data_IF_059862244858
#
_entry.id   IF_059862244858
#
_cell.length_a   1.000
_cell.length_b   1.000
_cell.length_c   1.000
_cell.angle_alpha   90.00
_cell.angle_beta   90.00
_cell.angle_gamma   90.00
#
_symmetry.space_group_name_H-M   'P 1'
#
loop_
_entity.id
_entity.type
_entity.pdbx_description
1 polymer ?
#
# COMPACT_ATOMS: atom_id res chain seq x y z
N UNK A 1 16.56 -12.81 -3.47
CA UNK A 1 16.44 -11.52 -4.09
C UNK A 1 15.31 -11.32 -4.22
N UNK A 2 14.32 -10.07 -4.49
CA UNK A 2 12.81 -9.75 -5.40
C UNK A 2 13.34 -10.33 -6.65
N UNK A 3 14.23 -10.92 -6.78
CA UNK A 3 14.17 -11.70 -8.37
C UNK A 3 13.39 -12.88 -8.64
N UNK A 4 12.60 -13.23 -7.31
CA UNK A 4 12.48 -14.31 -7.38
C UNK A 4 10.77 -13.63 -7.58
N UNK A 5 10.30 -12.90 -7.66
CA UNK A 5 9.06 -12.40 -7.70
C UNK A 5 8.44 -12.19 -9.63
N UNK A 6 7.45 -12.49 -10.26
CA UNK A 6 7.18 -12.10 -11.33
C UNK A 6 7.11 -10.82 -11.50
N UNK A 7 7.68 -10.46 -12.58
CA UNK A 7 8.02 -8.93 -13.39
C UNK A 7 6.89 -7.48 -13.13
N UNK A 8 5.91 -7.87 -13.02
CA UNK A 8 4.64 -6.83 -12.68
C UNK A 8 4.49 -6.65 -10.87
N UNK A 9 4.28 -8.01 -10.14
CA UNK A 9 4.48 -7.59 -8.96
C UNK A 9 5.43 -7.34 -8.22
N UNK A 10 6.57 -7.69 -8.55
CA UNK A 10 8.00 -6.97 -8.38
C UNK A 10 8.25 -5.74 -8.88
N UNK A 11 8.19 -4.68 -9.53
CA UNK A 11 7.90 -3.21 -10.21
C UNK A 11 6.64 -2.45 -9.30
N UNK A 12 5.50 -3.44 -8.77
CA UNK A 12 4.33 -2.73 -7.95
C UNK A 12 5.24 -2.98 -6.25
N UNK A 13 5.45 -3.88 -5.99
CA UNK A 13 5.53 -3.66 -4.19
C UNK A 13 7.39 -3.23 -4.07
N UNK A 14 8.07 -3.38 -4.92
CA UNK A 14 9.59 -2.84 -4.78
C UNK A 14 10.01 -1.38 -5.41
N UNK A 15 9.05 -0.70 -6.17
CA UNK A 15 9.12 0.66 -6.36
C UNK A 15 7.95 1.38 -5.95
N UNK A 16 6.83 1.08 -6.91
CA UNK A 16 5.85 1.77 -6.68
C UNK A 16 4.81 1.87 -5.05
N UNK A 17 4.82 0.74 -4.71
CA UNK A 17 4.97 0.64 -2.66
C UNK A 17 5.30 1.56 -1.82
N UNK A 18 7.06 1.53 -1.95
CA UNK A 18 7.66 2.44 -1.34
C UNK A 18 7.61 3.63 -1.91
N UNK A 19 7.50 4.16 -2.91
CA UNK A 19 7.29 5.61 -3.25
C UNK A 19 5.91 6.34 -2.76
N UNK A 20 5.32 5.49 -3.08
CA UNK A 20 3.70 6.00 -2.45
C UNK A 20 3.67 6.78 -0.95
N UNK A 21 4.66 5.46 -0.07
CA UNK A 21 4.58 5.29 1.41
C UNK A 21 5.19 7.26 1.69
N UNK A 22 5.77 6.95 0.67
CA UNK A 22 7.33 7.99 0.93
C UNK A 22 6.43 9.06 0.72
N UNK A 23 5.51 9.27 -0.53
CA UNK A 23 4.32 10.87 -0.56
C UNK A 23 3.60 10.76 0.71
N UNK A 24 3.03 9.89 0.94
CA UNK A 24 2.35 9.63 2.48
C UNK A 24 2.79 10.60 3.39
N UNK A 25 3.98 9.64 4.00
CA UNK A 25 5.18 10.36 4.29
C UNK A 25 4.73 11.86 4.41
N UNK A 26 5.51 12.64 3.34
CA UNK A 26 5.98 13.78 2.98
C UNK A 26 4.46 14.64 3.18
N UNK A 27 3.38 14.26 2.60
CA UNK A 27 2.28 14.46 2.90
C UNK A 27 1.46 15.05 3.86
N UNK A 28 1.61 14.34 4.81
CA UNK A 28 1.52 14.23 6.59
C UNK A 28 2.83 15.53 6.98
N UNK A 29 4.08 15.28 6.71
CA UNK A 29 5.00 16.07 7.79
C UNK A 29 5.27 17.50 7.43
N UNK A 30 4.67 17.72 5.88
CA UNK A 30 4.93 18.97 5.05
C UNK A 30 3.16 19.87 5.66
N UNK A 31 2.32 19.64 5.82
CA UNK A 31 0.96 19.58 6.58
C UNK A 31 -0.03 18.89 6.66
N UNK A 32 0.10 18.65 8.05
CA UNK A 32 -0.67 17.63 8.60
C UNK A 32 -1.99 18.00 8.73
N UNK A 33 -2.53 19.55 9.10
CA UNK A 33 -3.79 20.14 9.31
C UNK A 33 -4.50 19.87 8.05
N UNK A 34 -4.13 20.19 6.61
CA UNK A 34 -4.66 19.87 5.42
C UNK A 34 -4.80 18.57 5.26
N UNK A 35 -3.81 17.68 5.76
CA UNK A 35 -3.89 16.17 5.67
C UNK A 35 -4.77 15.36 6.10
N UNK A 36 -4.89 16.26 7.53
CA UNK A 36 -6.50 15.12 8.26
C UNK A 36 -7.67 16.09 7.38
N UNK A 37 -8.08 17.18 6.98
CA UNK A 37 -9.15 18.06 6.54
C UNK A 37 -9.55 17.52 4.95
N UNK A 38 -8.06 16.73 4.61
CA UNK A 38 -8.57 15.89 2.87
C UNK A 38 -9.30 14.19 3.53
N UNK A 39 -8.71 14.20 4.23
CA UNK A 39 -9.13 12.21 4.85
C UNK A 39 -10.57 12.35 4.38
N UNK A 40 -11.73 12.98 5.08
CA UNK A 40 -12.96 13.00 4.42
C UNK A 40 -13.73 13.86 3.67
N UNK A 41 -14.51 14.12 2.46
CA UNK A 41 -14.76 14.63 1.58
C UNK A 41 -15.68 15.61 2.20
N UNK A 42 -15.93 16.38 3.36
CA UNK A 42 -16.44 17.54 3.84
C UNK A 42 -17.14 18.70 3.54
N UNK A 43 -18.09 19.40 3.57
CA UNK A 43 -18.74 20.60 3.23
C UNK A 43 -18.45 21.59 4.70
N UNK A 44 -17.92 20.95 5.79
CA UNK A 44 -17.89 22.21 6.76
C UNK A 44 -16.57 21.84 7.60
N UNK A 45 -15.88 23.25 7.93
CA UNK A 45 -14.42 23.19 8.41
C UNK A 45 -13.90 22.32 9.94
N UNK A 46 -13.43 21.99 9.71
CA UNK A 46 -12.89 21.01 11.09
C UNK A 46 -12.40 21.95 11.86
N UNK A 47 -12.57 21.74 12.96
CA UNK A 47 -12.17 22.14 14.24
C UNK A 47 -10.80 21.66 14.78
N UNK A 48 -9.63 22.01 14.39
CA UNK A 48 -8.16 21.00 14.56
C UNK A 48 -7.95 21.06 16.26
N UNK A 49 -7.44 20.06 16.53
CA UNK A 49 -7.01 19.61 17.92
C UNK A 49 -5.81 19.17 18.14
N UNK A 50 -4.83 19.79 18.96
CA UNK A 50 -3.38 19.31 19.03
C UNK A 50 -3.09 17.59 18.97
N UNK A 51 -4.48 16.78 19.81
CA UNK A 51 -4.40 15.72 19.69
C UNK A 51 -4.44 14.87 18.06
N UNK A 52 -5.58 15.53 17.40
CA UNK A 52 -5.34 15.06 16.23
C UNK A 52 -4.20 15.03 15.23
N UNK A 53 -3.60 16.21 15.04
CA UNK A 53 -2.23 16.76 14.88
C UNK A 53 -1.12 16.07 15.04
N UNK A 54 -1.20 15.28 16.27
CA UNK A 54 -0.47 14.73 17.19
C UNK A 54 -0.24 13.31 16.65
N UNK A 55 -1.68 12.57 16.35
CA UNK A 55 -1.85 10.97 15.73
C UNK A 55 -1.31 11.48 14.57
N UNK A 56 -1.82 12.15 13.72
CA UNK A 56 -1.32 12.37 12.46
C UNK A 56 0.16 12.27 12.15
N UNK A 57 0.69 13.08 13.22
CA UNK A 57 2.50 12.92 12.70
C UNK A 57 2.65 11.74 12.94
N UNK A 58 2.38 11.15 14.00
CA UNK A 58 2.37 9.54 14.09
C UNK A 58 1.98 8.56 12.85
N UNK A 59 1.18 8.84 12.34
CA UNK A 59 0.59 7.71 11.23
C UNK A 59 1.82 8.11 9.71
N UNK A 60 2.13 9.75 9.83
CA UNK A 60 3.22 9.90 8.66
C UNK A 60 4.00 8.80 8.92
N UNK A 61 4.91 9.15 10.61
CA UNK A 61 6.15 8.17 10.89
C UNK A 61 5.88 7.28 10.73
N UNK A 62 4.62 5.98 10.56
CA UNK A 62 4.41 5.25 10.25
C UNK A 62 4.86 4.53 9.28
N UNK A 63 4.13 5.11 8.00
CA UNK A 63 4.31 5.30 6.33
C UNK A 63 5.60 5.58 6.23
N UNK A 64 6.40 5.96 6.94
CA UNK A 64 8.37 6.05 6.57
C UNK A 64 8.58 4.71 7.13
N UNK A 65 8.08 3.99 8.15
CA UNK A 65 8.73 3.29 8.26
C UNK A 65 8.32 1.79 7.95
N UNK A 66 7.23 2.21 7.79
CA UNK A 66 6.89 0.45 6.53
C UNK A 66 7.26 0.65 5.09
N UNK A 67 7.64 2.10 4.62
CA UNK A 67 8.39 2.02 3.20
C UNK A 67 9.75 1.45 3.63
N UNK A 68 10.26 1.62 4.87
CA UNK A 68 11.51 1.32 5.18
C UNK A 68 11.72 -0.41 5.47
N UNK A 69 10.76 -0.69 5.90
CA UNK A 69 10.65 -2.48 6.49
C UNK A 69 10.44 -3.13 4.76
N UNK A 70 9.83 -2.58 4.11
CA UNK A 70 9.32 -3.13 2.63
C UNK A 70 10.34 -2.80 1.69
N UNK A 71 11.26 -2.06 1.95
CA UNK A 71 12.45 -2.29 1.21
C UNK A 71 13.54 -2.80 1.89
N UNK A 72 13.85 -3.10 2.96
CA UNK A 72 14.85 -3.87 3.72
C UNK A 72 14.45 -5.41 3.44
N UNK A 73 12.73 -5.72 4.18
CA UNK A 73 12.58 -7.22 3.38
C UNK A 73 13.04 -7.60 1.99
N UNK A 74 11.93 -6.71 1.22
CA UNK A 74 12.55 -7.39 0.02
C UNK A 74 13.78 -6.99 -1.05
N UNK A 75 14.43 -6.37 -0.28
CA UNK A 75 16.38 -6.28 -0.48
C UNK A 75 16.75 -7.33 0.06
N UNK A 76 16.65 -7.50 0.81
CA UNK A 76 18.05 -8.27 2.10
C UNK A 76 17.49 -9.82 1.91
N UNK A 77 16.33 -10.05 1.68
CA UNK A 77 15.88 -12.20 1.65
C UNK A 77 15.87 -12.42 0.04
N UNK A 78 16.21 -13.47 0.03
CA UNK A 78 15.86 -14.56 -1.21
C UNK A 78 14.99 -15.82 -0.56
N UNK A 79 14.74 -15.80 0.96
CA UNK A 79 13.51 -16.73 1.19
C UNK A 79 12.21 -16.12 0.53
N UNK A 80 12.14 -17.00 -0.49
CA UNK A 80 10.69 -16.77 -0.80
C UNK A 80 8.98 -16.88 0.27
N UNK A 81 9.26 -17.67 1.39
CA UNK A 81 8.33 -17.65 2.32
C UNK A 81 7.94 -16.69 3.15
N UNK A 82 9.37 -16.09 3.29
CA UNK A 82 9.75 -14.81 3.91
C UNK A 82 8.80 -13.34 3.44
N UNK A 83 8.79 -13.28 2.26
CA UNK A 83 8.24 -12.62 1.24
C UNK A 83 6.93 -12.51 1.48
N UNK A 84 6.28 -14.11 0.75
CA UNK A 84 5.35 -14.00 0.87
C UNK A 84 4.10 -14.08 2.49
N UNK A 85 5.19 -14.52 3.37
CA UNK A 85 4.18 -13.84 4.88
C UNK A 85 4.13 -12.74 5.13
N UNK A 86 5.49 -11.65 4.16
CA UNK A 86 5.42 -10.05 4.66
C UNK A 86 4.55 -9.49 3.11
N UNK A 87 4.03 -10.05 2.42
CA UNK A 87 2.98 -9.58 1.38
C UNK A 87 1.40 -10.25 2.00
N UNK A 88 1.62 -11.58 2.74
CA UNK A 88 -0.07 -11.38 3.79
C UNK A 88 -0.06 -10.45 4.67
N UNK A 89 1.18 -10.47 5.34
CA UNK A 89 0.72 -9.02 6.77
C UNK A 89 0.25 -8.12 5.53
N UNK A 90 0.82 -7.59 4.76
CA UNK A 90 -0.11 -6.25 4.18
C UNK A 90 -1.08 -6.59 3.70
N UNK A 91 -1.25 -7.83 2.98
CA UNK A 91 -2.79 -7.97 2.83
C UNK A 91 -3.77 -7.82 3.84
N UNK A 92 -3.94 -8.43 4.82
CA UNK A 92 -4.64 -7.76 5.96
C UNK A 92 -4.57 -6.76 6.34
N UNK A 93 -3.27 -5.53 6.21
CA UNK A 93 -3.31 -4.73 6.48
C UNK A 93 -4.22 -3.91 5.75
N UNK A 94 -4.31 -3.84 3.85
CA UNK A 94 -4.88 -3.08 3.49
C UNK A 94 -6.45 -3.32 3.73
N UNK A 95 -6.98 -4.51 3.64
CA UNK A 95 -8.33 -5.13 4.26
C UNK A 95 -8.85 -4.10 5.49
N UNK A 96 -7.93 -3.47 6.30
CA UNK A 96 -8.34 -3.19 7.60
C UNK A 96 -8.00 -1.65 7.05
N UNK A 97 -7.55 -1.08 6.45
CA UNK A 97 -7.07 0.42 5.63
C UNK A 97 -8.51 0.72 5.36
N UNK A 98 -9.05 0.03 4.14
CA UNK A 98 -10.18 0.14 3.59
C UNK A 98 -11.57 -0.14 4.12
N UNK A 99 -11.76 -0.77 5.19
CA UNK A 99 -12.29 -0.92 5.96
C UNK A 99 -12.59 0.48 6.98
N UNK A 100 -11.40 0.77 7.42
CA UNK A 100 -11.71 2.04 8.14
C UNK A 100 -12.08 3.50 7.31
N UNK A 101 -12.16 3.16 5.41
CA UNK A 101 -12.27 4.59 5.13
C UNK A 101 -13.66 3.97 4.77
N UNK A 102 -13.89 2.97 4.81
CA UNK A 102 -15.29 2.78 4.34
C UNK A 102 -16.32 2.84 5.48
N UNK A 103 -15.90 3.16 6.82
CA UNK A 103 -16.32 3.57 8.00
C UNK A 103 -15.76 5.16 7.47
N UNK A 104 -15.23 5.43 7.71
CA UNK A 104 -14.61 7.01 7.84
C UNK A 104 -15.52 8.02 6.69
N UNK A 105 -15.89 7.27 5.49
CA UNK A 105 -16.41 8.35 4.50
C UNK A 105 -17.63 7.84 4.40
N UNK A 106 -18.50 6.48 4.90
CA UNK A 106 -19.75 6.13 4.27
C UNK A 106 -19.77 5.36 3.02
N UNK A 107 -21.05 4.53 3.12
CA UNK A 107 -20.79 4.00 2.25
C UNK A 107 -21.12 4.88 0.35
N UNK A 108 -21.97 6.17 0.64
CA UNK A 108 -22.15 6.68 -0.75
C UNK A 108 -20.93 7.59 -1.08
N UNK A 109 -20.53 8.31 -0.47
CA UNK A 109 -19.31 8.20 -0.92
C UNK A 109 -17.84 7.40 -1.32
N UNK A 110 -17.90 6.30 0.02
CA UNK A 110 -16.54 5.38 -0.57
C UNK A 110 -17.08 4.75 -1.87
N UNK A 111 -18.49 4.63 -2.58
CA UNK A 111 -18.30 3.44 -3.81
C UNK A 111 -18.45 4.95 -4.97
N UNK A 112 -18.83 6.19 -4.52
CA UNK A 112 -18.78 7.21 -5.77
C UNK A 112 -17.36 8.03 -5.95
N UNK A 113 -16.63 7.09 -7.00
CA UNK A 113 -14.93 6.93 -7.43
C UNK A 113 -15.64 8.65 -8.13
N UNK A 114 -16.32 9.50 -8.52
CA UNK A 114 -16.40 10.43 -9.76
C UNK A 114 -16.19 11.61 -8.73
N UNK A 115 -16.29 11.57 -7.11
CA UNK A 115 -16.36 12.75 -6.08
C UNK A 115 -15.04 12.31 -5.26
N UNK A 116 -13.98 11.28 -5.52
CA UNK A 116 -13.06 11.44 -4.96
C UNK A 116 -12.01 12.61 -5.08
N UNK A 117 -11.95 13.23 -3.88
CA UNK A 117 -10.59 13.63 -3.93
C UNK A 117 -9.42 13.12 -3.97
N UNK A 118 -7.88 13.82 -4.42
CA UNK A 118 -6.92 13.49 -4.11
C UNK A 118 -6.65 12.38 -3.06
N UNK A 119 -6.67 12.92 -1.81
CA UNK A 119 -6.17 12.22 -0.67
C UNK A 119 -7.29 10.79 -0.62
N UNK A 120 -8.57 10.34 -1.46
CA UNK A 120 -9.39 9.27 -1.40
C UNK A 120 -8.90 8.65 -2.34
N UNK A 121 -8.48 9.29 -3.14
CA UNK A 121 -8.03 8.37 -4.86
C UNK A 121 -6.70 7.61 -4.04
N UNK A 122 -5.46 8.51 -2.75
CA UNK A 122 -4.82 7.74 -2.30
C UNK A 122 -5.00 6.45 -1.22
N UNK A 123 -5.90 6.90 -0.34
CA UNK A 123 -6.57 6.37 0.70
C UNK A 123 -7.46 4.80 0.23
N UNK A 124 -8.19 5.15 -0.76
CA UNK A 124 -9.00 3.88 -1.42
C UNK A 124 -8.67 3.36 -2.65
N UNK A 125 -8.24 4.02 -3.89
CA UNK A 125 -8.15 4.25 -4.55
C UNK A 125 -6.51 2.72 -4.99
N UNK A 126 -5.74 3.53 -4.48
CA UNK A 126 -4.26 3.08 -4.38
C UNK A 126 -4.38 1.67 -3.37
N UNK A 127 -4.88 1.44 -2.10
CA UNK A 127 -4.45 0.64 -1.38
C UNK A 127 -5.65 -0.08 -2.39
N UNK A 128 -6.83 -0.18 -2.82
CA UNK A 128 -7.64 -0.97 -3.39
C UNK A 128 -6.42 -1.48 -4.64
N UNK A 129 -6.09 -0.97 -5.17
CA UNK A 129 -5.09 -1.43 -6.43
C UNK A 129 -3.51 -2.26 -5.67
N UNK A 130 -3.34 -2.38 -4.85
CA UNK A 130 -2.33 -2.76 -4.11
C UNK A 130 -2.70 -4.01 -3.49
N UNK A 131 -4.05 -4.12 -2.90
CA UNK A 131 -4.76 -5.17 -2.52
C UNK A 131 -5.00 -6.39 -3.60
N UNK A 132 -6.05 -5.68 -4.60
CA UNK A 132 -5.79 -6.67 -5.92
C UNK A 132 -4.54 -7.30 -6.27
N UNK A 133 -4.00 -6.51 -6.59
CA UNK A 133 -2.07 -6.58 -6.92
C UNK A 133 -1.71 -8.08 -6.14
N UNK A 134 -2.34 -8.10 -4.65
CA UNK A 134 -1.60 -9.09 -3.47
C UNK A 134 -2.07 -9.94 -3.73
N UNK A 135 -4.00 -9.78 -3.62
CA UNK A 135 -4.52 -10.97 -4.20
C UNK A 135 -4.27 -11.95 -5.27
N UNK A 136 -4.20 -11.02 -6.60
CA UNK A 136 -3.79 -12.08 -7.77
C UNK A 136 -2.33 -12.86 -7.17
N UNK A 137 -1.08 -11.72 -6.77
CA UNK A 137 -0.08 -12.84 -6.45
C UNK A 137 -0.45 -13.75 -5.65
N UNK A 138 -1.00 -13.62 -4.24
CA UNK A 138 -1.14 -15.31 -3.42
C UNK A 138 -1.89 -16.04 -4.14
N UNK A 139 -3.16 -15.87 -5.07
CA UNK A 139 -3.75 -16.56 -6.03
C UNK A 139 -3.07 -17.48 -7.00
N UNK A 140 -1.50 -16.99 -7.21
CA UNK A 140 -0.49 -17.57 -8.14
C UNK A 140 -1.11 -17.32 -9.72
N UNK A 141 -1.94 -16.16 -10.03
CA UNK A 141 -2.03 -15.37 -11.22
C UNK A 141 -1.25 -15.60 -11.92
N UNK A 142 -0.06 -14.93 -11.62
CA UNK A 142 1.14 -14.11 -12.13
C UNK A 142 2.50 -15.47 -12.89
N UNK A 143 2.34 -16.28 -12.11
CA UNK A 143 3.26 -17.79 -12.66
C UNK A 143 3.70 -17.86 -11.28
N UNK A 144 4.41 -19.06 -11.18
CA UNK A 144 5.57 -19.69 -9.96
C UNK A 144 6.49 -19.07 -9.64
N UNK A 145 6.71 -18.78 -8.53
CA UNK A 145 7.83 -17.81 -8.02
C UNK A 145 9.09 -18.37 -8.73
N UNK A 146 10.04 -17.48 -8.88
CA UNK A 146 11.58 -18.04 -9.12
C UNK A 146 12.04 -17.56 -10.47
N UNK A 147 13.22 -17.77 -11.19
CA UNK A 147 13.43 -17.72 -11.97
C UNK A 147 13.08 -19.12 -13.30
N UNK A 148 12.41 -18.47 -14.39
CA UNK A 148 12.28 -19.72 -15.52
C UNK A 148 13.22 -20.89 -15.29
N UNK A 149 13.16 -22.03 -15.14
CA UNK A 149 13.59 -23.17 -15.17
C UNK A 149 13.85 -23.33 -16.53
N UNK A 150 15.41 -22.76 -16.91
CA UNK A 150 15.74 -23.53 -18.43
C UNK A 150 15.26 -24.86 -18.88
N UNK A 151 14.38 -24.80 -19.42
CA UNK A 151 13.68 -26.40 -20.43
C UNK A 151 15.43 -26.85 -20.67
N UNK A 152 15.65 -27.90 -20.17
CA UNK A 152 16.73 -29.02 -20.46
C UNK A 152 16.91 -29.12 -21.53
N UNK A 153 17.36 -28.86 -23.08
CA UNK A 153 17.04 -29.37 -24.27
C UNK A 153 17.98 -30.42 -23.93
N UNK A 154 17.17 -31.48 -24.16
CA UNK A 154 18.09 -33.02 -24.07
C UNK A 154 18.33 -33.37 -25.76
N UNK A 155 19.90 -33.29 -25.39
CA UNK A 155 20.38 -33.57 -26.76
C UNK A 155 19.92 -34.74 -27.17
N UNK A 156 19.32 -35.50 -27.74
CA UNK A 156 19.51 -36.86 -28.77
C UNK A 156 20.56 -36.42 -29.50
#
# INVERSE_FOLDING_TARGET
MASALPGFPRTVFTILEPLSLVAGFLGVVVNPDKFVADQIIRQTPLLHSDNGRMVTLQLGNLYLLLAMIGVAVLSSTSEIRVVRNYLVALWVADLGHLWACYHGLGYGKFVDVAQWNAMTWGNVGATAFLCLTRTAYLLGLFGPDGLPQKVAVKRH
#
